data_IF_465316760707
#
_entry.id   IF_465316760707
#
_cell.length_a   1.000
_cell.length_b   1.000
_cell.length_c   1.000
_cell.angle_alpha   90.00
_cell.angle_beta   90.00
_cell.angle_gamma   90.00
#
_symmetry.space_group_name_H-M   'P 1'
#
loop_
_entity.id
_entity.type
_entity.pdbx_description
1 polymer ?
#
# COMPACT_ATOMS: atom_id res chain seq x y z
N UNK A 1 -19.36 7.05 -4.80
CA UNK A 1 -19.65 7.47 -6.05
C UNK A 1 -19.13 7.23 -7.33
N UNK A 2 -18.26 5.61 -7.16
CA UNK A 2 -18.07 4.87 -8.72
C UNK A 2 -18.86 3.60 -8.56
N UNK A 3 -19.78 3.43 -7.65
CA UNK A 3 -20.25 1.66 -7.45
C UNK A 3 -19.43 0.66 -7.25
N UNK A 4 -18.56 0.89 -6.49
CA UNK A 4 -17.06 0.16 -6.38
C UNK A 4 -18.20 -1.10 -5.59
N UNK A 5 -17.47 -2.47 -5.91
CA UNK A 5 -18.11 -3.66 -5.30
C UNK A 5 -17.37 -4.24 -4.30
N UNK A 6 -16.33 -3.96 -4.80
CA UNK A 6 -14.83 -4.63 -4.23
C UNK A 6 -14.30 -3.55 -4.18
N UNK A 7 -12.70 -3.24 -2.83
CA UNK A 7 -12.12 -2.07 -2.99
C UNK A 7 -10.60 -2.63 -2.44
N UNK A 8 -9.40 -3.02 -3.29
CA UNK A 8 -8.25 -3.14 -2.56
C UNK A 8 -7.67 -2.49 -1.88
N UNK A 9 -7.23 -2.63 -0.64
CA UNK A 9 -6.78 -1.99 0.39
C UNK A 9 -6.14 -2.80 1.54
N UNK A 10 -4.81 -2.09 2.26
CA UNK A 10 -4.42 -2.37 3.46
C UNK A 10 -4.98 -2.60 4.59
N UNK A 11 -4.91 -3.19 5.47
CA UNK A 11 -5.60 -4.07 6.54
C UNK A 11 -5.78 -2.58 7.44
N UNK A 12 -4.80 -1.23 7.35
CA UNK A 12 -5.42 -0.20 8.06
C UNK A 12 -6.61 0.56 7.77
N UNK A 13 -7.17 0.42 6.24
CA UNK A 13 -8.48 0.81 5.86
C UNK A 13 -9.76 0.05 5.90
N UNK A 14 -9.80 -1.35 6.67
CA UNK A 14 -10.61 -1.97 6.81
C UNK A 14 -11.55 -1.08 7.39
N UNK A 15 -11.86 -0.55 8.33
CA UNK A 15 -12.90 -0.06 9.44
C UNK A 15 -13.44 1.44 8.43
N UNK A 16 -12.85 1.94 7.19
CA UNK A 16 -12.87 2.54 6.56
C UNK A 16 -14.35 1.93 5.49
N UNK A 17 -13.92 1.04 5.35
CA UNK A 17 -14.77 0.64 4.08
C UNK A 17 -16.15 -0.43 5.37
N UNK A 18 -15.82 -0.96 6.33
CA UNK A 18 -16.93 -0.95 7.41
C UNK A 18 -17.93 -0.05 7.20
N UNK A 19 -17.68 1.34 7.94
CA UNK A 19 -18.32 2.44 7.72
C UNK A 19 -19.06 2.66 6.53
N UNK A 20 -18.16 2.80 5.18
CA UNK A 20 -18.94 2.62 3.73
C UNK A 20 -20.01 1.79 3.66
N UNK A 21 -20.07 0.41 4.48
CA UNK A 21 -20.99 -0.38 4.14
C UNK A 21 -21.95 -0.33 4.99
N UNK A 22 -21.94 0.06 6.13
CA UNK A 22 -23.31 0.86 6.92
C UNK A 22 -23.89 2.07 6.30
N UNK A 23 -22.95 2.91 5.86
CA UNK A 23 -23.80 4.40 4.94
C UNK A 23 -24.60 3.82 3.60
N UNK A 24 -23.81 2.91 2.88
CA UNK A 24 -24.48 1.96 1.91
C UNK A 24 -25.79 1.10 2.16
N UNK A 25 -26.21 0.17 3.15
CA UNK A 25 -26.98 -0.65 3.13
C UNK A 25 -28.11 0.19 4.40
N UNK A 26 -27.60 1.84 5.51
CA UNK A 26 -28.35 2.42 5.51
C UNK A 26 -29.19 3.31 4.87
N UNK A 27 -28.51 4.23 3.37
CA UNK A 27 -29.17 4.53 2.83
C UNK A 27 -30.12 4.19 1.90
N UNK A 28 -29.85 2.68 1.60
CA UNK A 28 -30.63 1.68 0.68
C UNK A 28 -32.03 1.88 1.59
N UNK A 29 -31.85 1.10 2.67
CA UNK A 29 -32.75 0.81 3.59
C UNK A 29 -33.70 2.16 3.97
N UNK A 30 -32.98 3.34 4.03
CA UNK A 30 -34.19 4.43 4.53
C UNK A 30 -34.62 5.54 3.61
N UNK A 31 -33.78 4.93 2.22
CA UNK A 31 -35.04 5.31 1.14
C UNK A 31 -35.63 4.17 0.14
N UNK A 32 -35.72 3.60 1.08
CA UNK A 32 -35.90 2.15 0.15
C UNK A 32 -35.34 1.68 -1.44
N UNK A 33 -34.40 2.07 -1.74
CA UNK A 33 -33.97 1.68 -3.25
C UNK A 33 -32.69 0.50 -2.87
N UNK A 34 -32.39 0.31 -4.16
CA UNK A 34 -31.28 -0.89 -4.19
C UNK A 34 -29.89 -0.13 -5.45
N UNK A 35 -29.65 0.66 -4.21
CA UNK A 35 -28.91 1.88 -5.01
C UNK A 35 -27.11 1.57 -4.80
N UNK A 36 -26.96 2.05 -3.76
CA UNK A 36 -25.52 1.86 -3.60
C UNK A 36 -24.81 0.42 -3.40
N UNK A 37 -24.27 -0.23 -4.22
CA UNK A 37 -23.55 -1.49 -3.99
C UNK A 37 -22.87 -1.46 -2.34
N UNK A 38 -23.25 -2.84 -1.83
CA UNK A 38 -22.44 -2.97 -0.64
C UNK A 38 -21.35 -3.34 -0.83
N UNK A 39 -20.32 -2.30 -0.26
CA UNK A 39 -18.57 -2.99 -1.05
C UNK A 39 -17.96 -3.80 0.11
N UNK A 40 -16.80 -4.35 -0.62
CA UNK A 40 -16.37 -5.74 -0.26
C UNK A 40 -14.86 -5.33 -0.09
N UNK A 41 -13.60 -5.44 1.28
CA UNK A 41 -12.57 -5.27 1.20
C UNK A 41 -11.40 -6.33 0.30
N UNK A 42 -10.78 -6.04 -0.51
CA UNK A 42 -9.83 -7.04 -0.59
C UNK A 42 -8.45 -6.88 -0.26
N UNK A 43 -8.42 -7.80 0.74
CA UNK A 43 -7.00 -7.90 1.45
C UNK A 43 -6.36 -9.14 1.39
N UNK A 44 -5.41 -8.79 0.54
CA UNK A 44 -4.59 -9.77 -0.15
C UNK A 44 -2.92 -9.75 0.13
N UNK A 45 -1.77 -10.57 -0.10
CA UNK A 45 -0.40 -10.14 -0.09
C UNK A 45 0.20 -10.45 0.89
N UNK A 46 1.38 -10.94 1.13
CA UNK A 46 2.52 -11.41 2.19
C UNK A 46 2.93 -10.16 3.04
N UNK A 47 2.47 -8.69 2.36
CA UNK A 47 3.07 -7.28 2.90
C UNK A 47 1.38 -6.74 3.07
N UNK A 48 0.81 -6.60 3.46
CA UNK A 48 -0.22 -6.10 3.79
C UNK A 48 -0.05 -4.95 4.91
N UNK A 49 0.77 -5.15 5.29
CA UNK A 49 1.38 -3.95 6.49
C UNK A 49 3.06 -4.33 6.86
N UNK A 50 3.67 -3.02 6.32
CA UNK A 50 4.83 -2.95 5.87
C UNK A 50 5.56 -1.94 7.38
N UNK A 51 6.32 -2.94 7.80
CA UNK A 51 6.89 -2.49 9.49
C UNK A 51 7.93 -0.98 9.33
N UNK A 52 8.13 -0.59 10.29
CA UNK A 52 9.50 0.79 9.69
C UNK A 52 10.75 -0.59 10.06
N UNK A 53 11.87 0.11 8.86
CA UNK A 53 13.33 -0.42 8.71
C UNK A 53 13.93 -0.37 10.37
N UNK A 54 13.96 0.45 11.18
CA UNK A 54 13.97 0.69 12.45
C UNK A 54 13.57 0.21 13.51
N UNK A 55 12.41 -0.17 13.56
CA UNK A 55 11.47 -0.94 14.99
C UNK A 55 10.49 -1.92 14.19
N UNK A 56 10.92 -3.14 14.09
CA UNK A 56 10.23 -3.82 13.56
C UNK A 56 8.37 -4.33 14.20
N UNK A 57 8.22 -2.89 15.13
CA UNK A 57 6.67 -3.70 15.90
C UNK A 57 6.27 -2.32 15.49
N UNK A 58 6.65 -1.28 14.80
CA UNK A 58 5.86 -0.17 14.50
C UNK A 58 5.87 0.10 12.99
N UNK A 59 4.54 0.34 12.66
CA UNK A 59 3.87 0.57 11.45
C UNK A 59 4.98 1.66 10.56
N UNK A 60 5.54 1.29 9.41
CA UNK A 60 6.20 2.06 8.55
C UNK A 60 5.15 3.53 8.32
N UNK A 61 5.68 4.97 8.67
CA UNK A 61 5.00 6.23 8.33
C UNK A 61 5.71 6.95 7.77
N UNK A 62 5.11 8.13 7.29
CA UNK A 62 5.68 8.81 6.80
C UNK A 62 5.95 10.29 7.64
N UNK A 63 5.77 10.15 8.91
CA UNK A 63 5.22 10.99 9.96
C UNK A 63 6.57 10.87 10.88
N UNK A 64 7.14 9.36 10.57
CA UNK A 64 8.53 8.80 11.79
C UNK A 64 9.61 10.10 11.39
N UNK A 65 10.21 11.15 12.69
CA UNK A 65 11.33 11.67 12.33
C UNK A 65 12.56 11.54 12.21
N UNK A 66 12.74 9.94 11.58
CA UNK A 66 13.66 9.23 11.27
C UNK A 66 13.38 8.78 9.66
N UNK A 67 14.03 9.38 8.45
CA UNK A 67 13.97 9.05 7.61
C UNK A 67 14.54 7.40 6.93
N UNK A 68 15.32 6.90 8.22
CA UNK A 68 16.15 5.77 7.45
C UNK A 68 14.81 4.27 8.40
N UNK A 69 13.65 5.19 8.68
CA UNK A 69 12.62 4.37 9.06
C UNK A 69 11.86 3.77 8.05
N UNK A 70 11.93 4.39 6.64
CA UNK A 70 11.26 3.90 5.65
C UNK A 70 12.09 3.99 4.40
N UNK A 71 11.20 3.35 3.36
CA UNK A 71 11.78 3.73 1.88
C UNK A 71 10.66 4.55 1.31
N UNK A 72 11.52 6.17 0.63
CA UNK A 72 10.05 6.51 0.25
C UNK A 72 10.32 6.63 -1.69
N UNK A 73 9.34 6.59 -2.74
CA UNK A 73 9.57 6.29 -3.73
C UNK A 73 10.49 7.63 -4.37
N UNK A 74 10.51 8.51 -4.04
CA UNK A 74 12.02 9.65 -4.42
C UNK A 74 13.78 8.93 -4.06
N UNK A 75 13.54 7.71 -3.45
CA UNK A 75 14.63 7.86 -2.92
C UNK A 75 15.55 6.89 -3.98
N UNK A 76 16.62 7.56 -4.47
CA UNK A 76 17.57 6.93 -5.21
C UNK A 76 17.57 5.10 -5.35
N UNK A 77 18.66 4.61 -6.12
CA UNK A 77 19.11 3.31 -5.68
C UNK A 77 20.19 3.41 -4.54
N UNK A 78 21.32 4.00 -3.96
CA UNK A 78 22.10 4.30 -3.42
C UNK A 78 21.42 4.02 -2.20
N UNK A 79 20.33 5.19 -1.79
CA UNK A 79 19.59 5.53 -0.39
C UNK A 79 18.92 4.08 -0.38
N UNK A 80 18.20 3.55 -1.51
CA UNK A 80 17.27 2.54 -1.23
C UNK A 80 17.96 1.29 -0.53
N UNK A 81 18.97 1.10 -1.46
CA UNK A 81 20.21 -0.11 -0.50
C UNK A 81 20.93 0.47 0.51
N UNK A 82 21.31 1.89 0.72
CA UNK A 82 21.97 2.36 2.22
C UNK A 82 20.91 1.87 3.02
N UNK A 83 19.83 2.19 3.24
CA UNK A 83 18.62 2.34 4.11
C UNK A 83 18.43 0.55 4.40
N UNK A 84 18.22 -0.10 3.74
CA UNK A 84 17.72 -1.65 3.97
C UNK A 84 19.35 -2.29 4.43
N UNK A 85 20.53 -2.15 4.15
CA UNK A 85 21.86 -2.35 4.63
C UNK A 85 21.36 -2.26 6.53
N UNK A 86 21.55 -0.93 6.33
CA UNK A 86 21.32 -0.20 7.75
C UNK A 86 19.92 -1.07 8.72
N UNK A 87 19.23 -1.16 7.94
CA UNK A 87 17.69 -1.80 8.58
C UNK A 87 18.10 -2.12 10.11
N UNK A 88 17.30 -1.97 11.21
CA UNK A 88 17.77 -2.77 12.40
C UNK A 88 17.79 -4.51 12.08
N UNK A 89 18.30 -5.29 12.59
CA UNK A 89 18.34 -6.86 12.91
C UNK A 89 18.97 -6.65 13.95
N UNK A 90 18.78 -8.31 14.75
CA UNK A 90 19.19 -8.92 15.59
C UNK A 90 20.23 -9.54 14.80
N UNK A 91 21.00 -10.15 15.86
CA UNK A 91 22.47 -10.78 15.40
C UNK A 91 22.57 -12.37 14.99
N UNK A 92 21.20 -12.77 15.28
CA UNK A 92 20.93 -14.77 14.77
C UNK A 92 20.43 -14.63 13.69
N UNK A 93 21.18 -15.76 12.74
CA UNK A 93 20.76 -15.90 11.08
C UNK A 93 19.56 -16.21 11.34
N UNK A 94 19.03 -15.99 9.95
CA UNK A 94 17.94 -16.36 9.72
C UNK A 94 17.30 -17.50 10.21
N UNK A 95 16.22 -17.94 10.72
CA UNK A 95 15.81 -19.32 10.98
C UNK A 95 15.04 -19.87 9.69
N UNK A 96 15.14 -21.29 9.54
CA UNK A 96 14.75 -22.27 8.11
C UNK A 96 13.66 -22.50 8.45
N UNK A 97 12.82 -21.93 9.43
CA UNK A 97 11.23 -21.84 9.44
C UNK A 97 10.03 -20.09 9.83
N UNK A 98 9.22 -20.33 9.23
CA UNK A 98 8.13 -19.40 10.02
C UNK A 98 8.38 -18.82 11.74
N UNK A 99 8.10 -20.19 12.20
CA UNK A 99 8.04 -20.01 13.80
C UNK A 99 9.36 -19.59 14.04
N UNK A 100 10.04 -19.86 13.58
CA UNK A 100 11.46 -19.26 14.13
C UNK A 100 11.56 -17.78 14.22
N UNK A 101 10.78 -16.44 13.03
CA UNK A 101 10.68 -15.52 13.18
C UNK A 101 9.64 -15.25 14.66
N UNK A 102 9.05 -15.82 15.23
CA UNK A 102 8.18 -15.66 16.29
C UNK A 102 9.29 -14.81 17.62
N UNK A 103 8.86 -13.98 17.89
CA UNK A 103 9.67 -12.64 18.38
C UNK A 103 10.65 -11.71 17.91
N UNK A 104 11.05 -12.04 16.81
CA UNK A 104 12.09 -11.51 15.72
C UNK A 104 11.39 -10.59 14.54
N UNK A 105 10.77 -9.46 15.49
CA UNK A 105 9.98 -8.53 14.30
C UNK A 105 10.43 -7.93 13.36
N UNK A 106 11.67 -7.36 13.91
CA UNK A 106 12.53 -7.11 12.62
C UNK A 106 13.17 -7.94 11.45
N UNK A 107 13.51 -9.21 11.99
CA UNK A 107 13.58 -9.98 10.90
C UNK A 107 12.53 -10.45 9.74
N UNK A 108 11.39 -10.94 10.60
CA UNK A 108 10.10 -10.87 9.92
C UNK A 108 9.32 -9.64 9.17
N UNK A 109 9.98 -8.67 8.94
CA UNK A 109 9.87 -7.89 8.94
C UNK A 109 10.24 -7.58 7.10
N UNK A 110 11.67 -7.90 7.36
CA UNK A 110 12.75 -7.93 6.23
C UNK A 110 12.51 -9.10 5.44
N UNK A 111 11.75 -10.36 6.00
CA UNK A 111 11.72 -11.65 5.27
C UNK A 111 10.02 -11.18 4.32
N UNK A 112 9.19 -10.64 4.84
CA UNK A 112 7.70 -10.55 4.28
C UNK A 112 8.09 -8.92 3.08
N UNK A 113 9.04 -7.97 3.41
CA UNK A 113 9.66 -7.32 2.55
C UNK A 113 10.10 -7.60 1.06
N UNK A 114 11.13 -9.02 1.14
CA UNK A 114 11.57 -9.62 0.46
C UNK A 114 10.32 -10.18 -0.33
N UNK A 115 9.46 -10.85 0.02
CA UNK A 115 8.30 -11.61 -0.53
C UNK A 115 7.47 -11.05 -1.07
N UNK A 116 7.00 -9.78 -0.50
CA UNK A 116 5.95 -9.07 -1.32
C UNK A 116 6.83 -8.67 -2.70
N UNK A 117 8.26 -8.04 -2.68
CA UNK A 117 8.87 -7.57 -3.60
C UNK A 117 9.38 -8.58 -4.78
N UNK A 118 9.28 -9.34 -4.57
CA UNK A 118 9.49 -10.88 -5.43
C UNK A 118 8.43 -11.65 -5.65
N UNK A 119 7.07 -11.31 -5.44
CA UNK A 119 6.09 -12.01 -6.22
C UNK A 119 5.96 -13.45 -5.41
N UNK A 120 6.45 -13.76 -4.18
CA UNK A 120 6.46 -15.36 -3.70
C UNK A 120 5.99 -15.07 -2.36
N UNK A 121 5.91 -16.27 -1.25
CA UNK A 121 5.43 -16.67 -0.05
C UNK A 121 6.82 -16.67 0.67
N UNK A 122 7.10 -15.96 2.05
CA UNK A 122 7.64 -15.88 3.37
C UNK A 122 8.16 -17.24 3.45
N UNK A 123 7.90 -17.96 3.64
CA UNK A 123 8.11 -20.05 3.36
C UNK A 123 9.13 -19.82 2.56
N UNK A 124 9.32 -19.63 1.30
CA UNK A 124 10.36 -19.80 -0.14
C UNK A 124 11.45 -18.46 0.57
N UNK A 125 11.30 -17.55 1.25
CA UNK A 125 12.16 -16.55 1.78
C UNK A 125 13.00 -17.53 2.78
N UNK A 126 12.16 -17.64 3.77
CA UNK A 126 13.33 -18.71 4.93
C UNK A 126 13.85 -19.97 4.18
N UNK A 127 12.97 -20.55 3.62
CA UNK A 127 13.85 -21.91 2.59
C UNK A 127 14.70 -21.31 1.90
N UNK A 128 15.21 -20.39 1.16
CA UNK A 128 15.90 -19.74 0.47
C UNK A 128 17.52 -19.30 1.58
N UNK A 129 16.90 -18.37 2.15
CA UNK A 129 18.26 -17.70 2.86
C UNK A 129 18.27 -18.31 4.79
N UNK A 130 17.65 -19.69 4.85
CA UNK A 130 17.38 -19.73 6.36
C UNK A 130 18.95 -20.23 7.01
N UNK A 131 19.47 -20.26 7.92
CA UNK A 131 20.89 -20.46 8.23
C UNK A 131 21.84 -19.20 7.70
N UNK A 132 21.43 -18.66 7.05
CA UNK A 132 22.36 -17.26 6.75
C UNK A 132 22.29 -16.28 7.29
N UNK A 133 23.39 -15.30 7.56
CA UNK A 133 23.18 -13.88 8.20
C UNK A 133 22.77 -13.08 7.76
N UNK A 134 22.49 -12.17 8.30
CA UNK A 134 22.14 -10.81 7.88
C UNK A 134 23.36 -10.33 7.12
N UNK A 135 24.34 -10.51 6.45
CA UNK A 135 25.12 -10.04 5.90
C UNK A 135 24.58 -10.78 4.56
N UNK A 136 24.28 -11.46 4.37
CA UNK A 136 23.85 -12.14 2.87
C UNK A 136 22.90 -11.47 2.62
N UNK A 137 21.91 -11.53 3.18
CA UNK A 137 20.33 -11.69 2.89
C UNK A 137 20.19 -10.27 2.80
N UNK A 138 20.51 -9.33 3.31
CA UNK A 138 20.38 -7.79 3.13
C UNK A 138 20.80 -7.22 2.13
N UNK A 139 22.03 -7.74 1.96
CA UNK A 139 22.23 -7.44 0.23
C UNK A 139 21.25 -7.71 -1.07
N UNK A 140 21.17 -9.44 -1.19
CA UNK A 140 20.00 -9.61 -1.52
C UNK A 140 19.23 -8.75 -1.49
N UNK A 141 18.55 -8.49 -0.65
CA UNK A 141 17.30 -7.96 -0.33
C UNK A 141 17.56 -5.91 -1.12
N UNK A 142 18.65 -5.88 -0.75
CA UNK A 142 18.58 -4.40 -1.12
C UNK A 142 18.91 -4.35 -2.66
N UNK A 143 19.96 -5.31 -3.45
CA UNK A 143 19.53 -5.52 -4.63
C UNK A 143 18.40 -5.90 -5.69
N UNK A 144 17.37 -6.27 -4.98
CA UNK A 144 15.64 -6.81 -5.41
C UNK A 144 14.88 -5.38 -5.32
N UNK A 145 15.00 -5.09 -3.74
CA UNK A 145 14.54 -3.58 -3.69
C UNK A 145 14.91 -2.62 -4.57
N UNK A 146 16.36 -2.81 -5.32
CA UNK A 146 16.58 -1.42 -5.89
C UNK A 146 16.09 -2.12 -7.39
N UNK A 147 15.97 -3.43 -7.75
CA UNK A 147 16.08 -3.89 -9.07
C UNK A 147 14.44 -3.38 -9.51
N UNK A 148 13.53 -3.53 -8.13
CA UNK A 148 11.90 -3.19 -8.34
C UNK A 148 11.55 -1.19 -7.57
N UNK A 149 12.35 -1.10 -7.25
CA UNK A 149 11.58 0.51 -6.94
C UNK A 149 11.95 1.39 -7.86
N UNK A 150 13.85 1.49 -8.53
CA UNK A 150 14.49 2.49 -8.86
C UNK A 150 13.53 2.89 -10.31
N UNK A 151 12.65 1.89 -10.91
CA UNK A 151 11.69 2.39 -12.00
C UNK A 151 11.10 3.23 -12.03
N UNK A 152 10.21 2.78 -10.99
CA UNK A 152 9.31 3.85 -10.16
C UNK A 152 10.17 5.18 -10.01
N UNK A 153 10.98 5.16 -8.83
CA UNK A 153 12.04 6.19 -8.57
C UNK A 153 12.40 7.26 -9.88
N UNK A 154 12.61 6.54 -10.76
CA UNK A 154 13.29 7.12 -11.96
C UNK A 154 12.32 8.00 -12.84
N UNK A 155 10.81 7.05 -13.08
CA UNK A 155 9.84 7.92 -13.84
C UNK A 155 9.11 9.14 -13.03
N UNK A 156 9.10 8.68 -11.65
CA UNK A 156 8.67 9.88 -10.67
C UNK A 156 9.52 11.10 -10.79
N UNK A 157 11.06 10.84 -10.75
CA UNK A 157 11.48 12.32 -11.02
C UNK A 157 11.55 12.90 -12.18
N UNK A 158 11.30 12.09 -13.33
CA UNK A 158 11.03 12.72 -14.98
C UNK A 158 9.42 13.15 -14.89
N UNK A 159 8.55 12.76 -14.05
CA UNK A 159 7.45 13.36 -13.94
C UNK A 159 7.65 14.92 -13.62
N UNK A 160 8.58 14.52 -12.11
CA UNK A 160 8.48 16.10 -11.45
C UNK A 160 9.08 16.81 -12.07
N UNK A 161 9.86 16.80 -13.24
CA UNK A 161 10.55 17.57 -14.42
C UNK A 161 9.63 18.42 -14.69
N UNK A 162 8.99 17.95 -15.57
CA UNK A 162 7.20 18.28 -16.09
C UNK A 162 6.11 18.40 -15.93
N UNK A 163 6.08 19.33 -15.07
CA UNK A 163 4.78 19.82 -14.59
C UNK A 163 3.51 20.15 -15.36
N UNK A 164 3.45 20.51 -16.92
CA UNK A 164 2.62 20.42 -17.42
C UNK A 164 2.34 19.06 -17.99
N UNK A 165 2.81 17.99 -18.21
CA UNK A 165 2.30 16.87 -18.30
C UNK A 165 1.89 16.02 -17.09
N UNK A 166 2.23 16.43 -16.33
CA UNK A 166 1.54 16.25 -14.86
C UNK A 166 0.15 16.60 -14.97
N UNK A 167 -0.09 17.64 -14.69
CA UNK A 167 -1.10 18.50 -15.48
C UNK A 167 -2.07 17.78 -16.21
N UNK A 168 -1.55 17.61 -17.10
CA UNK A 168 -2.34 17.55 -18.56
C UNK A 168 -3.29 15.83 -17.91
N UNK A 169 -1.91 14.60 -17.15
CA UNK A 169 -2.33 13.75 -16.59
C UNK A 169 -3.66 13.90 -15.40
N UNK A 170 -3.63 14.57 -14.73
CA UNK A 170 -4.47 14.85 -13.47
C UNK A 170 -5.67 15.44 -14.03
N UNK A 171 -5.83 16.09 -15.42
CA UNK A 171 -6.85 17.02 -16.03
C UNK A 171 -8.18 16.00 -16.88
N UNK A 172 -6.89 14.65 -17.62
CA UNK A 172 -7.04 14.04 -18.21
C UNK A 172 -8.25 12.39 -17.32
N UNK A 173 -7.51 12.63 -16.12
CA UNK A 173 -7.87 11.77 -14.51
C UNK A 173 -9.18 12.08 -13.85
N UNK A 174 -9.44 13.37 -13.92
CA UNK A 174 -10.14 14.30 -13.63
C UNK A 174 -12.16 14.24 -14.31
N UNK A 175 -11.74 14.44 -15.15
CA UNK A 175 -12.14 14.33 -16.77
C UNK A 175 -13.11 13.08 -16.36
N UNK A 176 -12.17 11.69 -16.69
CA UNK A 176 -12.69 10.41 -16.47
C UNK A 176 -13.55 10.01 -15.34
N UNK A 177 -13.17 10.55 -13.54
CA UNK A 177 -13.58 10.82 -12.73
C UNK A 177 -14.83 11.04 -12.62
N UNK A 178 -15.04 12.60 -13.30
CA UNK A 178 -16.24 12.94 -13.26
C UNK A 178 -16.97 12.42 -14.06
N UNK A 179 -17.07 11.95 -15.08
CA UNK A 179 -17.59 10.91 -16.33
C UNK A 179 -18.25 10.14 -15.39
N UNK A 180 -17.77 9.39 -14.45
CA UNK A 180 -18.46 8.09 -13.68
C UNK A 180 -18.69 8.44 -12.38
N UNK A 181 -18.38 9.26 -11.71
CA UNK A 181 -19.51 10.21 -10.52
C UNK A 181 -20.41 11.03 -10.74
N UNK A 182 -20.50 11.82 -11.96
CA UNK A 182 -21.60 12.98 -11.87
C UNK A 182 -22.72 12.59 -12.18
N UNK A 183 -23.24 11.38 -12.44
CA UNK A 183 -24.62 10.46 -13.26
C UNK A 183 -25.13 9.79 -11.55
N UNK A 184 -24.26 9.52 -11.13
CA UNK A 184 -24.29 8.82 -9.52
C UNK A 184 -24.88 9.74 -8.65
N UNK A 185 -23.96 10.86 -8.63
CA UNK A 185 -24.47 11.92 -8.07
C UNK A 185 -25.63 12.57 -8.10
N UNK A 186 -25.87 12.91 -9.40
CA UNK A 186 -27.34 13.46 -9.88
C UNK A 186 -28.72 12.28 -9.52
N UNK A 187 -28.32 11.18 -9.49
CA UNK A 187 -29.28 9.95 -9.13
C UNK A 187 -29.88 9.93 -7.17
N UNK A 188 -28.42 10.35 -6.36
CA UNK A 188 -28.48 10.26 -5.24
C UNK A 188 -29.07 12.11 -4.58
N UNK A 189 -29.02 12.90 -5.48
CA UNK A 189 -29.48 14.01 -5.45
C UNK A 189 -31.24 13.82 -5.63
N UNK A 190 -31.32 13.21 -6.67
CA UNK A 190 -32.81 12.63 -6.61
C UNK A 190 -33.37 11.80 -5.86
N UNK A 191 -32.66 10.83 -5.41
CA UNK A 191 -33.20 10.07 -4.55
C UNK A 191 -33.59 10.96 -2.94
N UNK A 192 -32.87 11.46 -2.61
CA UNK A 192 -32.47 12.30 -1.28
C UNK A 192 -33.55 13.87 -1.54
N UNK A 193 -34.01 13.86 -2.78
CA UNK A 193 -35.28 14.65 -2.63
C UNK A 193 -34.46 16.24 -2.72
N UNK A 194 -33.04 16.52 -3.18
CA UNK A 194 -32.44 17.79 -2.94
C UNK A 194 -32.89 18.79 -4.32
N UNK A 195 -33.49 19.74 -4.49
CA UNK A 195 -34.40 20.61 -5.43
C UNK A 195 -32.85 21.11 -6.23
N UNK A 196 -32.99 20.62 -7.60
CA UNK A 196 -31.99 21.26 -8.32
C UNK A 196 -32.25 22.84 -8.77
N UNK A 197 -31.02 23.68 -8.76
CA UNK A 197 -30.54 24.28 -8.61
C UNK A 197 -31.16 25.22 -10.25
N UNK A 198 -32.07 25.25 -10.69
CA UNK A 198 -32.52 26.03 -11.88
C UNK A 198 -31.03 26.96 -12.53
N UNK A 199 -30.29 26.54 -13.46
CA UNK A 199 -29.17 27.66 -13.64
C UNK A 199 -29.25 28.43 -15.13
#
# INVERSE_FOLDING_TARGET
>A
AYHATHVPVGEDQKQHLELTRDIAIKFNHDYGVDFFPVVEPVIEGAATRVMSLRDGTKKMSKSDPSDQSRINLTDDADTIASKIRKARTDSEPLPESLEGLEGRAEARNLVNIYAALADIEPEAVVAEFGGQGFGVFKPALADLAVSKLSPISAEMSRLMQDVAEIDRILGQGAERAHALAEPILMQTREIVGLIRSRG
#
